data_IF_026298216533
#
_entry.id   IF_026298216533
#
_cell.length_a   1.000
_cell.length_b   1.000
_cell.length_c   1.000
_cell.angle_alpha   90.00
_cell.angle_beta   90.00
_cell.angle_gamma   90.00
#
_symmetry.space_group_name_H-M   'P 1'
#
loop_
_entity.id
_entity.type
_entity.pdbx_description
1 polymer ?
#
# COMPACT_ATOMS: atom_id res chain seq x y z
N UNK A 1 5.96 7.87 -0.22
CA UNK A 1 6.79 7.86 0.84
C UNK A 1 6.75 7.90 1.81
N UNK A 2 5.40 8.55 2.28
CA UNK A 2 5.25 8.85 3.83
C UNK A 2 4.62 7.37 4.45
N UNK A 3 3.61 7.05 4.06
CA UNK A 3 2.95 6.29 5.24
C UNK A 3 2.70 4.73 4.19
N UNK A 4 3.58 4.57 3.22
CA UNK A 4 3.90 2.83 2.53
C UNK A 4 5.22 2.25 3.10
N UNK A 5 5.00 0.60 3.54
CA UNK A 5 5.38 0.11 4.33
C UNK A 5 5.60 -0.93 3.13
N UNK A 6 6.77 -1.63 2.99
CA UNK A 6 7.41 -2.66 1.82
C UNK A 6 7.16 -4.13 2.89
N UNK A 7 6.51 -5.12 2.64
CA UNK A 7 6.41 -6.42 2.89
C UNK A 7 7.64 -7.33 3.23
N UNK A 8 7.73 -8.01 4.22
CA UNK A 8 9.22 -8.92 4.28
C UNK A 8 9.46 -9.94 2.25
N UNK A 9 7.91 -9.80 1.84
CA UNK A 9 8.38 -10.59 0.23
C UNK A 9 8.82 -9.40 -0.57
N UNK A 10 9.08 -8.02 0.06
CA UNK A 10 9.71 -7.09 -0.92
C UNK A 10 8.71 -6.14 -2.23
N UNK A 11 7.40 -7.65 -1.92
CA UNK A 11 6.58 -6.72 -3.35
C UNK A 11 4.88 -6.66 -3.08
N UNK A 12 4.41 -7.16 -1.30
CA UNK A 12 3.54 -6.11 -0.95
C UNK A 12 3.66 -5.09 -0.35
N UNK A 13 2.73 -3.77 -0.33
CA UNK A 13 2.99 -3.03 0.47
C UNK A 13 2.22 -2.65 1.35
N UNK A 14 1.96 -1.91 2.95
CA UNK A 14 1.04 -1.80 3.15
C UNK A 14 0.87 -0.15 3.31
N UNK A 15 -0.47 0.52 2.99
CA UNK A 15 -0.59 2.00 3.10
C UNK A 15 -0.99 1.82 4.59
N UNK A 16 0.04 3.00 5.23
CA UNK A 16 -0.17 2.91 6.87
C UNK A 16 -1.19 4.16 6.76
N UNK A 17 -2.76 3.76 6.86
CA UNK A 17 -3.82 4.69 6.76
C UNK A 17 -4.68 4.68 8.06
N UNK A 18 -4.37 4.27 9.24
CA UNK A 18 -4.93 4.21 10.59
C UNK A 18 -5.92 5.42 11.04
N UNK A 19 -5.78 6.76 10.31
CA UNK A 19 -5.89 8.07 11.03
C UNK A 19 -7.46 8.19 10.18
N UNK A 20 -7.80 6.95 9.39
CA UNK A 20 -9.03 7.10 8.55
C UNK A 20 -9.90 5.58 9.37
N UNK A 21 -11.25 5.92 8.94
CA UNK A 21 -12.59 4.85 9.37
C UNK A 21 -11.71 3.28 8.19
N UNK A 22 -12.54 2.35 8.84
CA UNK A 22 -12.83 1.11 8.07
C UNK A 22 -13.77 1.84 7.21
N UNK A 23 -14.50 2.17 6.60
CA UNK A 23 -15.41 2.90 5.69
C UNK A 23 -14.42 4.12 4.57
N UNK A 24 -14.11 4.45 4.98
CA UNK A 24 -12.81 5.36 3.89
C UNK A 24 -11.80 4.68 3.68
N UNK A 25 -10.92 3.62 4.11
CA UNK A 25 -10.14 2.66 3.60
C UNK A 25 -10.94 1.81 2.43
N UNK A 26 -12.14 1.50 2.95
CA UNK A 26 -13.00 0.57 1.60
C UNK A 26 -12.90 1.24 0.37
N UNK A 27 -13.64 2.73 0.51
CA UNK A 27 -13.79 3.66 -0.49
C UNK A 27 -12.55 3.76 -0.98
N UNK A 28 -11.45 4.36 -0.14
CA UNK A 28 -10.39 4.86 -0.67
C UNK A 28 -9.61 3.11 -1.58
N UNK A 29 -9.84 1.95 -1.47
CA UNK A 29 -9.33 0.58 -1.71
C UNK A 29 -9.88 0.75 -3.00
N UNK A 30 -11.30 1.05 -2.79
CA UNK A 30 -12.08 0.72 -4.67
C UNK A 30 -11.77 1.99 -5.57
N UNK A 31 -11.56 2.79 -5.02
CA UNK A 31 -11.12 4.40 -5.99
C UNK A 31 -9.68 3.70 -6.51
N UNK A 32 -8.66 3.30 -5.78
CA UNK A 32 -7.35 2.83 -6.00
C UNK A 32 -7.38 1.27 -7.42
N UNK A 33 -8.80 0.61 -7.15
CA UNK A 33 -8.85 -0.61 -8.11
C UNK A 33 -9.06 0.14 -9.36
N UNK A 34 -9.83 0.86 -9.17
CA UNK A 34 -10.67 1.42 -10.55
C UNK A 34 -9.78 2.01 -11.23
N UNK A 35 -9.62 3.24 -10.57
CA UNK A 35 -8.36 4.01 -11.37
C UNK A 35 -7.07 3.48 -12.03
N UNK A 36 -6.42 3.02 -11.15
CA UNK A 36 -5.03 2.49 -11.69
C UNK A 36 -5.26 0.84 -12.00
N UNK A 37 -6.17 0.20 -11.46
CA UNK A 37 -6.26 -1.28 -12.54
C UNK A 37 -5.54 -2.16 -11.34
N UNK A 38 -5.47 -1.37 -9.80
CA UNK A 38 -4.87 -2.65 -8.31
C UNK A 38 -5.75 -3.42 -8.34
N UNK A 39 -5.84 -4.32 -7.81
CA UNK A 39 -6.12 -5.13 -6.33
C UNK A 39 -6.09 -5.06 -4.66
N UNK A 40 -6.16 -3.62 -4.47
CA UNK A 40 -5.73 -3.70 -3.24
C UNK A 40 -7.29 -4.03 -2.52
N UNK A 41 -7.11 -4.10 -1.33
CA UNK A 41 -7.95 -4.99 -0.15
C UNK A 41 -7.98 -4.08 1.41
N UNK A 42 -8.73 -4.03 2.12
CA UNK A 42 -8.34 -3.54 3.66
C UNK A 42 -8.36 -4.51 4.54
N UNK A 43 -6.97 -4.73 4.99
CA UNK A 43 -6.42 -5.62 5.73
C UNK A 43 -6.37 -5.07 7.20
N UNK A 44 -6.80 -5.90 8.26
CA UNK A 44 -6.83 -5.36 9.72
C UNK A 44 -5.61 -5.67 10.32
N UNK A 45 -4.61 -4.63 10.38
CA UNK A 45 -3.14 -4.35 10.68
C UNK A 45 -3.27 -4.84 12.11
N UNK A 46 -1.83 -5.40 13.29
CA UNK A 46 -2.02 -5.07 14.87
C UNK A 46 -0.86 -4.18 14.56
N UNK A 47 -0.34 -2.50 14.89
CA UNK A 47 0.50 -1.83 15.33
C UNK A 47 0.49 -1.64 16.51
N UNK A 48 1.75 -2.05 17.41
CA UNK A 48 1.74 -2.19 18.51
C UNK A 48 0.87 -2.14 19.64
N UNK A 49 -0.06 -3.48 19.60
CA UNK A 49 -1.60 -3.97 20.25
C UNK A 49 -2.49 -3.30 20.07
N UNK A 50 -2.79 -2.44 19.29
CA UNK A 50 -4.37 -2.51 18.87
C UNK A 50 -4.68 -2.86 17.45
N UNK A 51 -5.52 -2.95 17.14
CA UNK A 51 -6.28 -3.47 15.70
C UNK A 51 -7.12 -2.02 14.88
N UNK A 52 -5.84 -1.94 13.31
CA UNK A 52 -6.00 -1.12 13.37
C UNK A 52 -6.33 -1.04 11.85
N UNK A 53 -7.22 -0.37 10.73
CA UNK A 53 -7.88 -0.65 9.40
C UNK A 53 -6.34 0.02 7.81
N UNK A 54 -6.12 -0.75 7.48
CA UNK A 54 -5.38 -0.26 6.20
C UNK A 54 -5.42 -0.67 5.09
N UNK A 55 -4.79 0.40 3.73
CA UNK A 55 -4.90 -0.40 2.52
C UNK A 55 -3.53 -1.56 2.29
N UNK A 56 -3.84 -2.53 1.88
CA UNK A 56 -2.78 -3.61 1.24
C UNK A 56 -3.25 -3.51 0.03
N UNK A 57 -1.61 -3.42 -0.61
CA UNK A 57 -1.59 -3.60 -1.82
C UNK A 57 -1.16 -5.00 -2.52
N UNK A 58 -1.63 -5.98 -2.71
CA UNK A 58 -1.11 -7.31 -3.45
C UNK A 58 -0.46 -7.34 -4.23
N UNK A 59 1.02 -8.82 -3.53
CA UNK A 59 2.06 -9.28 -4.29
C UNK A 59 2.38 -9.15 -5.97
N UNK A 60 0.91 -9.54 -6.91
CA UNK A 60 0.59 -9.45 -8.02
C UNK A 60 0.58 -7.94 -9.01
N UNK A 61 0.53 -6.95 -8.02
CA UNK A 61 0.38 -5.77 -8.37
C UNK A 61 1.39 -4.86 -8.35
N UNK A 62 2.57 -5.62 -8.01
CA UNK A 62 4.17 -5.20 -7.62
C UNK A 62 4.76 -4.94 -8.88
N UNK A 63 4.60 -5.15 -9.63
CA UNK A 63 5.24 -4.49 -11.12
C UNK A 63 4.57 -3.32 -11.27
N UNK A 64 2.82 -3.25 -11.50
CA UNK A 64 2.34 -2.00 -11.75
C UNK A 64 3.04 -0.77 -10.92
N UNK A 65 2.67 -1.18 -9.97
CA UNK A 65 3.10 -0.38 -8.58
C UNK A 65 4.22 0.00 -8.59
N UNK A 66 5.46 -0.57 -8.77
CA UNK A 66 6.66 -0.44 -8.72
C UNK A 66 7.04 0.61 -10.02
N UNK A 67 6.22 0.46 -11.20
CA UNK A 67 6.74 1.34 -12.72
C UNK A 67 5.75 2.79 -11.99
N UNK A 68 4.32 2.81 -11.47
CA UNK A 68 3.53 3.71 -11.03
C UNK A 68 4.73 4.85 -10.52
N UNK A 69 5.31 4.46 -9.24
CA UNK A 69 5.68 5.38 -8.21
C UNK A 69 7.44 5.37 -8.25
N UNK A 70 7.84 4.47 -8.97
CA UNK A 70 9.56 4.67 -9.13
C UNK A 70 9.78 5.97 -9.94
N UNK A 71 9.26 6.80 -10.74
CA UNK A 71 9.87 7.96 -11.32
C UNK A 71 9.77 9.09 -10.17
N UNK A 72 8.97 9.32 -9.54
CA UNK A 72 8.50 9.97 -8.53
C UNK A 72 9.42 9.85 -7.27
N UNK A 73 9.45 9.06 -6.78
CA UNK A 73 10.23 8.27 -5.78
C UNK A 73 12.06 8.80 -5.67
N UNK A 74 11.98 9.75 -4.51
CA UNK A 74 13.60 10.33 -4.06
C UNK A 74 14.74 9.20 -4.10
N UNK A 75 15.66 8.89 -4.27
CA UNK A 75 16.59 8.25 -4.22
C UNK A 75 16.84 7.66 -3.04
N UNK A 76 16.69 8.52 -2.12
CA UNK A 76 17.38 8.16 -0.39
C UNK A 76 16.23 7.20 -0.23
N UNK A 77 14.67 6.96 -0.81
CA UNK A 77 13.83 6.03 -0.54
C UNK A 77 13.19 5.11 -1.44
N UNK A 78 14.28 4.44 -2.07
CA UNK A 78 13.86 3.74 -3.00
C UNK A 78 13.95 2.62 -2.41
N UNK A 79 14.25 2.64 -1.41
CA UNK A 79 14.00 1.11 -0.63
C UNK A 79 12.15 0.70 -0.38
N UNK A 80 12.02 1.78 -0.37
CA UNK A 80 10.42 1.49 -0.30
C UNK A 80 9.54 0.90 -1.74
N UNK A 81 10.15 1.54 -2.98
CA UNK A 81 9.93 0.71 -3.77
C UNK A 81 9.61 -0.93 -3.83
N UNK A 82 8.38 -1.47 -4.31
CA UNK A 82 8.08 -2.84 -4.67
C UNK A 82 9.55 -3.70 -5.23
N UNK A 83 9.97 -5.15 -5.51
CA UNK A 83 10.83 -5.48 -6.31
C UNK A 83 9.99 -6.70 -7.05
N UNK A 84 10.57 -6.49 -8.15
CA UNK A 84 10.15 -6.95 -9.15
C UNK A 84 10.64 -8.20 -10.17
#
# INVERSE_FOLDING_TARGET
MGDGSLQKDRKTMILHTQSYTELENFILSEELNAKFGFTTEVELIRPHKNWDFCIKFNSKDALLLHNLIKPHVHSSMAYKIPKV
#
